data_IF_758209506834
#
_entry.id   IF_758209506834
#
_cell.length_a   1.000
_cell.length_b   1.000
_cell.length_c   1.000
_cell.angle_alpha   90.00
_cell.angle_beta   90.00
_cell.angle_gamma   90.00
#
_symmetry.space_group_name_H-M   'P 1'
#
loop_
_entity.id
_entity.type
_entity.pdbx_description
1 polymer ?
#
# COMPACT_ATOMS: atom_id res chain seq x y z
N UNK A 1 -25.87 -10.60 -3.29
CA UNK A 1 -25.64 -10.63 -4.65
C UNK A 1 -24.65 -11.89 -4.81
N UNK A 2 -24.91 -13.11 -5.50
CA UNK A 2 -23.57 -13.99 -5.75
C UNK A 2 -22.66 -13.87 -6.86
N UNK A 3 -22.69 -12.85 -7.67
CA UNK A 3 -21.82 -12.42 -8.56
C UNK A 3 -21.74 -10.86 -8.78
N UNK A 4 -20.21 -10.40 -9.17
CA UNK A 4 -19.85 -9.03 -9.13
C UNK A 4 -18.45 -9.21 -9.81
N UNK A 5 -19.03 -8.44 -11.03
CA UNK A 5 -18.22 -8.09 -12.01
C UNK A 5 -17.93 -6.60 -12.04
N UNK A 6 -16.61 -6.13 -11.77
CA UNK A 6 -15.78 -4.99 -11.54
C UNK A 6 -14.84 -4.52 -12.68
N UNK A 7 -14.91 -3.47 -13.07
CA UNK A 7 -13.18 -3.19 -13.66
C UNK A 7 -12.51 -3.56 -13.42
N UNK A 8 -11.22 -4.04 -14.00
CA UNK A 8 -10.35 -4.64 -13.38
C UNK A 8 -9.27 -3.69 -12.47
N UNK A 9 -9.03 -3.91 -11.15
CA UNK A 9 -8.58 -3.18 -10.36
C UNK A 9 -7.07 -2.89 -10.65
N UNK A 10 -6.69 -2.07 -9.61
CA UNK A 10 -5.39 -1.38 -9.53
C UNK A 10 -4.76 -1.83 -8.03
N UNK A 11 -3.63 -1.61 -7.92
CA UNK A 11 -3.23 -1.56 -6.54
C UNK A 11 -2.13 -0.15 -6.31
N UNK A 12 -2.57 0.61 -5.57
CA UNK A 12 -1.94 1.66 -5.31
C UNK A 12 -0.81 2.15 -4.37
N UNK A 13 -0.38 0.97 -4.12
CA UNK A 13 0.76 0.23 -3.05
C UNK A 13 1.33 -1.38 -2.87
N UNK A 14 2.22 -1.49 -3.47
CA UNK A 14 2.83 -2.71 -3.87
C UNK A 14 4.30 -2.97 -3.72
N UNK A 15 4.49 -3.81 -2.73
CA UNK A 15 6.36 -4.61 -2.87
C UNK A 15 6.48 -5.44 -3.00
N UNK A 16 7.05 -5.73 -4.27
CA UNK A 16 7.19 -6.37 -5.38
C UNK A 16 8.69 -7.64 -4.28
N UNK A 17 9.70 -6.59 -3.74
CA UNK A 17 11.19 -6.60 -3.75
C UNK A 17 12.00 -7.13 -5.09
N UNK A 18 12.79 -7.83 -4.77
CA UNK A 18 13.32 -8.12 -6.10
C UNK A 18 14.52 -9.54 -6.28
N UNK A 19 14.91 -9.85 -7.27
CA UNK A 19 15.63 -11.44 -7.66
C UNK A 19 14.47 -12.51 -7.31
N UNK A 20 14.72 -13.25 -6.48
CA UNK A 20 14.40 -14.76 -6.16
C UNK A 20 12.53 -14.53 -5.40
N UNK A 21 12.66 -13.46 -4.95
CA UNK A 21 11.39 -12.92 -4.31
C UNK A 21 10.60 -12.34 -5.26
N UNK A 22 11.43 -11.57 -5.86
CA UNK A 22 10.36 -10.78 -7.28
C UNK A 22 9.87 -11.55 -8.11
N UNK A 23 10.50 -12.54 -8.19
CA UNK A 23 10.05 -14.01 -9.37
C UNK A 23 8.90 -14.86 -8.47
N UNK A 24 9.22 -14.77 -7.61
CA UNK A 24 8.25 -15.50 -6.55
C UNK A 24 6.93 -15.04 -6.44
N UNK A 25 6.57 -13.51 -6.54
CA UNK A 25 5.56 -12.88 -5.80
C UNK A 25 4.88 -11.88 -7.12
N UNK A 26 5.76 -11.30 -7.67
CA UNK A 26 4.93 -10.80 -9.05
C UNK A 26 4.17 -11.65 -10.07
N UNK A 27 3.85 -12.85 -10.03
CA UNK A 27 2.68 -13.48 -10.56
C UNK A 27 1.44 -13.40 -10.12
N UNK A 28 1.43 -13.47 -8.56
CA UNK A 28 0.63 -13.18 -7.58
C UNK A 28 -0.51 -12.18 -7.39
N UNK A 29 0.13 -11.40 -8.14
CA UNK A 29 -0.59 -9.83 -7.88
C UNK A 29 -1.54 -9.61 -9.24
N UNK A 30 -1.39 -11.00 -10.40
CA UNK A 30 -1.53 -10.60 -11.96
C UNK A 30 -2.93 -9.95 -12.30
N UNK A 31 -4.05 -10.27 -11.07
CA UNK A 31 -5.45 -9.72 -11.05
C UNK A 31 -5.35 -8.19 -10.87
N UNK A 32 -4.53 -7.17 -10.27
CA UNK A 32 -4.13 -6.14 -10.75
C UNK A 32 -3.68 -5.64 -12.27
N UNK A 33 -4.31 -4.71 -12.69
CA UNK A 33 -3.42 -4.12 -14.41
C UNK A 33 -2.30 -2.95 -13.70
N UNK A 34 -2.16 -2.56 -13.03
CA UNK A 34 -1.69 -1.38 -12.44
C UNK A 34 -0.98 -1.86 -11.29
N UNK A 35 0.50 -1.01 -11.07
CA UNK A 35 0.16 -1.52 -9.80
C UNK A 35 1.68 -0.07 -9.05
N UNK A 36 1.10 0.87 -8.26
CA UNK A 36 2.08 1.25 -7.19
C UNK A 36 3.56 0.54 -7.27
N UNK A 37 4.79 0.21 -7.41
CA UNK A 37 5.68 -0.20 -6.69
C UNK A 37 6.67 0.50 -5.58
N UNK A 38 6.79 -0.04 -4.80
CA UNK A 38 7.73 0.87 -3.50
C UNK A 38 9.38 0.47 -4.07
N UNK A 39 9.84 1.50 -3.03
CA UNK A 39 11.42 1.56 -4.17
C UNK A 39 12.44 1.69 -2.77
N UNK A 40 11.69 0.73 -1.41
CA UNK A 40 12.43 0.31 -0.67
C UNK A 40 13.87 -0.61 -0.98
N UNK A 41 13.57 -0.98 -1.90
CA UNK A 41 14.78 -2.24 -2.10
C UNK A 41 16.21 -1.73 -1.10
N UNK A 42 16.82 -3.36 -1.32
CA UNK A 42 18.18 -2.70 -0.43
C UNK A 42 19.32 -3.28 -1.94
N UNK A 43 20.03 -2.46 -2.09
CA UNK A 43 19.84 -0.58 -1.48
C UNK A 43 18.14 -0.33 -1.80
N UNK A 44 18.08 1.36 -1.86
CA UNK A 44 17.14 2.18 -2.15
C UNK A 44 16.54 2.53 -3.73
N UNK A 45 16.00 2.62 -4.26
CA UNK A 45 15.84 3.21 -5.79
C UNK A 45 15.27 4.65 -5.69
N UNK A 46 16.40 5.31 -5.57
CA UNK A 46 16.76 6.67 -5.44
C UNK A 46 16.77 7.40 -6.79
N UNK A 47 17.11 7.10 -7.70
CA UNK A 47 17.55 7.87 -9.06
C UNK A 47 16.39 7.30 -10.25
N UNK A 48 15.82 7.69 -11.36
CA UNK A 48 15.15 7.64 -12.38
C UNK A 48 15.63 6.45 -12.78
N UNK A 49 17.14 6.70 -13.25
CA UNK A 49 17.85 5.28 -13.77
C UNK A 49 17.44 3.99 -13.48
N UNK A 50 17.61 4.19 -11.42
CA UNK A 50 17.55 2.85 -11.26
C UNK A 50 15.82 2.47 -11.20
N UNK A 51 15.00 3.14 -11.30
CA UNK A 51 13.45 3.17 -11.26
C UNK A 51 13.37 2.65 -12.85
N UNK A 52 13.75 3.18 -14.12
CA UNK A 52 14.11 2.52 -14.93
C UNK A 52 14.90 1.01 -15.53
N UNK A 53 15.81 0.70 -14.58
CA UNK A 53 15.85 -0.78 -14.35
C UNK A 53 15.53 -1.56 -13.44
N UNK A 54 14.61 -0.96 -12.42
CA UNK A 54 14.00 -1.88 -12.08
C UNK A 54 12.52 -2.21 -12.28
N UNK A 55 11.99 -1.85 -13.08
CA UNK A 55 10.86 -1.65 -13.76
C UNK A 55 10.93 -2.91 -14.98
N UNK A 56 12.30 -2.82 -15.93
CA UNK A 56 12.19 -4.01 -16.37
C UNK A 56 12.69 -5.50 -15.72
N UNK A 57 13.06 -5.78 -14.86
CA UNK A 57 12.82 -6.26 -14.03
C UNK A 57 11.62 -6.86 -13.26
N UNK A 58 10.66 -6.22 -13.11
CA UNK A 58 9.11 -6.07 -12.42
C UNK A 58 8.75 -6.66 -14.15
N UNK A 59 8.73 -6.18 -14.62
CA UNK A 59 7.65 -6.88 -16.08
C UNK A 59 8.50 -8.40 -16.56
N UNK A 60 10.00 -8.32 -16.57
CA UNK A 60 10.41 -9.64 -16.93
C UNK A 60 9.97 -10.57 -15.72
N UNK A 61 9.70 -10.21 -14.59
CA UNK A 61 8.98 -11.34 -13.45
C UNK A 61 7.84 -10.98 -13.70
N UNK A 62 6.86 -10.57 -14.54
CA UNK A 62 5.24 -11.28 -15.25
C UNK A 62 4.51 -9.51 -14.19
N UNK A 63 4.57 -8.93 -14.32
CA UNK A 63 3.99 -7.82 -13.61
C UNK A 63 4.03 -6.64 -14.58
N UNK A 64 3.09 -6.79 -15.67
CA UNK A 64 3.08 -5.86 -16.60
C UNK A 64 3.25 -4.44 -17.01
N UNK A 65 2.37 -3.77 -15.94
CA UNK A 65 2.18 -2.62 -16.01
C UNK A 65 2.83 -1.47 -14.44
N UNK A 66 3.71 -2.09 -13.90
CA UNK A 66 4.62 -1.09 -12.71
C UNK A 66 4.62 0.44 -13.05
N UNK A 67 4.02 0.78 -11.86
CA UNK A 67 4.33 2.28 -11.63
C UNK A 67 5.08 2.85 -10.60
N UNK A 68 6.47 2.95 -11.23
CA UNK A 68 7.54 3.14 -10.29
C UNK A 68 8.05 4.02 -9.45
N UNK A 69 7.92 4.24 -8.78
CA UNK A 69 8.47 5.61 -7.45
C UNK A 69 9.74 5.30 -7.09
N UNK A 70 10.22 6.94 -6.92
CA UNK A 70 11.42 6.99 -5.95
C UNK A 70 11.51 6.77 -4.82
N UNK A 71 12.40 6.46 -3.80
CA UNK A 71 12.80 6.58 -2.52
C UNK A 71 13.30 7.79 -1.81
N UNK A 72 12.65 8.32 -1.20
CA UNK A 72 13.18 10.40 -0.96
C UNK A 72 13.98 9.95 0.24
N UNK A 73 15.27 10.67 -0.19
CA UNK A 73 16.02 11.16 0.38
C UNK A 73 17.10 12.02 0.92
N UNK A 74 17.36 12.44 1.63
CA UNK A 74 18.18 14.01 2.35
C UNK A 74 19.15 14.54 0.73
N UNK A 75 19.53 13.63 -0.04
CA UNK A 75 20.38 13.89 -1.13
C UNK A 75 19.76 13.76 -2.08
N UNK A 76 18.44 13.56 -2.22
CA UNK A 76 17.73 13.42 -3.50
C UNK A 76 17.62 14.65 -4.38
N UNK A 77 17.95 14.19 -5.58
CA UNK A 77 18.33 15.45 -6.83
C UNK A 77 16.81 15.83 -6.83
N UNK A 78 16.94 17.05 -6.65
CA UNK A 78 15.27 17.62 -7.70
C UNK A 78 15.13 17.53 -9.16
N UNK A 79 16.22 17.83 -9.71
CA UNK A 79 16.41 17.92 -11.32
C UNK A 79 16.29 16.35 -11.74
N UNK A 80 16.72 15.67 -10.85
CA UNK A 80 16.55 13.99 -11.26
C UNK A 80 15.12 13.46 -11.11
N UNK A 81 14.63 13.71 -9.47
CA UNK A 81 12.89 13.32 -9.82
C UNK A 81 12.17 13.94 -10.77
N UNK A 82 12.05 15.21 -10.84
CA UNK A 82 11.59 16.42 -12.46
C UNK A 82 11.19 15.41 -13.51
N UNK A 83 12.77 15.19 -13.90
CA UNK A 83 13.06 14.74 -15.29
C UNK A 83 12.27 13.03 -15.30
N UNK A 84 12.51 12.40 -14.18
CA UNK A 84 12.44 11.24 -14.23
C UNK A 84 11.12 10.71 -14.25
N UNK A 85 9.93 12.14 -13.70
CA UNK A 85 8.41 12.04 -13.65
C UNK A 85 7.87 12.86 -15.43
N UNK A 86 9.17 13.93 -15.83
CA UNK A 86 8.26 14.27 -17.25
C UNK A 86 8.57 13.36 -18.17
N UNK A 87 9.19 12.49 -18.16
CA UNK A 87 9.93 11.26 -19.43
C UNK A 87 9.18 9.99 -18.49
N UNK A 88 7.82 10.48 -17.70
CA UNK A 88 6.97 9.13 -17.28
C UNK A 88 7.49 7.68 -16.97
N UNK A 89 9.09 7.99 -16.10
CA UNK A 89 9.76 6.82 -15.92
C UNK A 89 8.78 6.51 -14.43
N UNK A 90 8.94 7.56 -13.47
CA UNK A 90 8.57 7.43 -12.12
C UNK A 90 7.02 7.89 -12.19
N UNK A 91 5.76 7.68 -11.31
CA UNK A 91 4.53 7.96 -11.32
C UNK A 91 4.71 9.01 -9.84
N UNK A 92 4.90 8.01 -8.98
CA UNK A 92 5.55 9.33 -7.44
C UNK A 92 6.43 9.07 -6.95
N UNK A 93 7.15 9.85 -5.70
CA UNK A 93 7.93 9.55 -4.83
C UNK A 93 7.59 9.41 -3.54
N UNK A 94 8.24 8.07 -2.53
CA UNK A 94 7.83 7.92 -1.89
C UNK A 94 8.77 8.09 -0.47
N UNK A 95 8.21 9.00 0.78
CA UNK A 95 8.56 9.16 2.07
C UNK A 95 8.64 8.23 2.98
N UNK A 96 9.64 7.45 3.37
CA UNK A 96 9.71 6.86 4.72
C UNK A 96 10.40 8.25 5.78
N UNK A 97 9.74 7.99 6.70
CA UNK A 97 10.63 8.73 7.76
C UNK A 97 11.54 7.66 8.36
N UNK A 98 13.04 7.94 8.61
CA UNK A 98 14.31 7.30 8.61
C UNK A 98 13.91 5.90 10.44
N UNK A 99 13.93 4.94 9.36
CA UNK A 99 13.40 3.84 10.88
C UNK A 99 12.13 3.50 10.87
N UNK A 100 11.31 4.18 10.52
CA UNK A 100 9.22 3.71 10.46
C UNK A 100 9.02 2.55 10.27
N UNK A 101 10.15 1.60 8.79
CA UNK A 101 9.47 0.41 8.60
C UNK A 101 10.41 -0.20 7.65
N UNK A 102 10.44 -1.40 7.18
CA UNK A 102 11.32 -2.31 6.46
C UNK A 102 11.91 -1.34 5.59
N UNK A 103 13.47 -1.37 5.64
CA UNK A 103 14.39 -0.75 4.75
C UNK A 103 14.35 0.64 4.61
N UNK A 104 13.73 1.09 5.51
CA UNK A 104 13.37 2.47 6.22
C UNK A 104 14.90 3.59 6.45
N UNK A 105 15.79 2.74 7.04
CA UNK A 105 17.73 3.41 7.72
C UNK A 105 17.54 5.01 6.53
N UNK A 106 17.69 4.58 5.31
CA UNK A 106 17.62 5.88 4.73
C UNK A 106 17.37 6.79 4.06
N UNK A 107 15.72 6.71 5.24
CA UNK A 107 14.79 7.38 5.20
C UNK A 107 15.50 9.11 5.24
N UNK A 108 14.25 9.97 5.38
CA UNK A 108 14.62 10.99 5.71
C UNK A 108 14.38 11.97 7.71
N UNK A 109 15.20 11.97 7.69
CA UNK A 109 15.21 11.92 9.54
C UNK A 109 14.82 13.98 9.94
N UNK A 110 15.34 14.71 9.00
CA UNK A 110 14.71 16.34 8.80
C UNK A 110 14.19 16.33 7.51
N UNK A 111 13.08 16.88 8.14
CA UNK A 111 12.22 17.28 6.75
C UNK A 111 12.57 19.14 6.30
N UNK A 112 13.27 19.57 7.15
CA UNK A 112 13.86 20.63 6.31
C UNK A 112 14.90 20.52 5.19
N UNK A 113 15.77 19.45 5.23
CA UNK A 113 16.60 18.68 4.11
C UNK A 113 15.52 18.53 3.06
N UNK A 114 15.01 18.22 2.34
CA UNK A 114 14.31 17.67 1.51
C UNK A 114 12.89 18.75 1.28
N UNK A 115 13.25 19.85 1.88
CA UNK A 115 12.21 20.83 1.17
C UNK A 115 12.34 21.25 -0.43
N UNK A 116 13.73 21.60 -0.65
CA UNK A 116 13.75 22.12 -2.05
C UNK A 116 13.59 20.87 -3.03
N UNK A 117 13.44 19.27 -2.72
CA UNK A 117 12.58 18.96 -3.31
C UNK A 117 11.08 18.49 -3.66
N UNK A 118 10.85 18.86 -2.30
CA UNK A 118 9.01 18.80 -1.78
C UNK A 118 8.40 20.06 -3.40
N UNK A 119 8.95 21.20 -3.03
CA UNK A 119 8.98 22.41 -3.90
C UNK A 119 8.68 22.01 -5.43
N UNK A 120 10.16 21.68 -5.65
CA UNK A 120 10.23 20.81 -7.12
C UNK A 120 9.01 19.69 -7.95
N UNK A 121 9.12 18.89 -6.36
CA UNK A 121 7.75 18.12 -6.89
C UNK A 121 6.63 18.80 -6.89
N UNK A 122 6.21 20.01 -5.51
CA UNK A 122 4.81 20.92 -6.03
C UNK A 122 4.80 21.77 -7.36
N UNK A 123 5.74 21.89 -7.87
CA UNK A 123 5.77 22.82 -9.19
C UNK A 123 5.54 22.15 -10.62
N UNK A 124 6.14 20.77 -10.41
CA UNK A 124 6.12 19.53 -11.15
C UNK A 124 5.05 18.95 -11.87
N UNK A 125 4.31 19.13 -10.37
CA UNK A 125 3.10 18.08 -10.40
C UNK A 125 3.35 16.87 -10.37
N UNK A 126 4.77 16.31 -9.56
CA UNK A 126 4.95 15.21 -8.80
C UNK A 126 4.11 14.74 -7.44
N UNK A 127 3.59 13.57 -7.57
CA UNK A 127 2.60 12.87 -6.24
C UNK A 127 3.54 12.71 -5.45
N UNK A 128 3.64 12.86 -4.15
CA UNK A 128 3.91 12.70 -3.06
C UNK A 128 3.08 11.42 -1.95
N UNK A 129 4.09 10.21 -1.49
CA UNK A 129 3.38 9.19 -1.23
C UNK A 129 4.16 9.11 0.07
N UNK A 130 2.88 8.66 1.64
CA UNK A 130 3.79 8.82 2.76
C UNK A 130 3.49 8.09 3.22
N UNK A 131 4.73 7.37 3.63
CA UNK A 131 4.65 6.40 5.17
C UNK A 131 4.01 7.16 6.56
N UNK A 132 2.68 7.74 7.02
CA UNK A 132 2.87 8.36 8.07
C UNK A 132 3.35 7.78 9.52
N UNK A 133 4.21 7.69 9.67
CA UNK A 133 4.65 7.63 11.29
C UNK A 133 6.02 8.45 11.65
N UNK A 134 5.61 8.46 13.14
CA UNK A 134 7.01 8.77 13.67
C UNK A 134 8.19 8.18 14.36
N UNK A 135 8.90 8.64 14.60
CA UNK A 135 9.87 7.14 15.25
C UNK A 135 10.33 7.19 16.59
N UNK A 136 10.01 8.46 16.89
CA UNK A 136 11.21 8.54 17.95
C UNK A 136 10.45 7.67 18.77
N UNK A 137 12.07 7.29 20.05
CA UNK A 137 11.88 6.23 20.75
C UNK A 137 11.02 6.39 22.22
N UNK A 138 10.17 7.19 22.54
CA UNK A 138 9.64 7.95 23.43
C UNK A 138 8.60 7.69 23.25
N UNK A 139 7.83 7.59 21.85
CA UNK A 139 6.27 7.55 21.21
C UNK A 139 6.12 6.39 20.81
N UNK A 140 4.62 5.96 21.67
CA UNK A 140 4.09 4.55 21.93
C UNK A 140 4.04 4.26 19.88
N UNK A 141 4.08 3.02 19.65
CA UNK A 141 4.11 2.28 18.33
C UNK A 141 2.52 2.60 17.85
N UNK A 142 1.46 2.41 18.92
CA UNK A 142 0.47 3.02 18.26
C UNK A 142 -0.21 4.37 18.41
N UNK A 143 0.58 5.47 18.50
CA UNK A 143 0.26 6.53 18.65
C UNK A 143 0.84 6.84 17.36
N UNK A 144 2.16 6.52 17.06
CA UNK A 144 3.44 7.13 16.36
C UNK A 144 2.50 8.11 15.01
N UNK A 145 0.98 7.25 14.00
CA UNK A 145 0.85 7.55 13.13
C UNK A 145 0.08 9.17 13.58
N UNK A 146 -0.80 9.07 14.59
CA UNK A 146 -1.85 10.77 15.12
C UNK A 146 -0.34 11.25 15.21
N UNK A 147 0.79 11.25 15.56
CA UNK A 147 1.99 12.66 16.47
C UNK A 147 2.17 12.76 14.67
N UNK A 148 2.73 11.87 13.78
CA UNK A 148 2.70 12.40 12.29
C UNK A 148 1.71 13.44 11.64
N UNK A 149 0.49 13.19 11.65
CA UNK A 149 -0.17 13.93 11.55
C UNK A 149 -0.27 15.38 11.89
N UNK A 150 0.00 15.67 12.99
CA UNK A 150 0.33 16.89 14.08
C UNK A 150 1.47 17.33 13.50
N UNK A 151 2.77 16.76 14.05
CA UNK A 151 4.12 17.29 13.32
C UNK A 151 4.61 16.98 12.00
N UNK A 152 4.24 16.65 11.59
CA UNK A 152 4.27 16.52 10.00
C UNK A 152 3.91 16.75 9.20
N UNK A 153 2.68 15.84 8.75
CA UNK A 153 2.08 15.99 7.97
C UNK A 153 0.86 17.62 7.72
N UNK A 154 0.79 18.12 8.41
CA UNK A 154 -0.50 19.37 8.83
C UNK A 154 0.65 20.33 8.76
N UNK A 155 1.98 20.11 8.94
CA UNK A 155 3.32 21.72 8.53
C UNK A 155 3.36 21.36 6.92
N UNK A 156 3.49 20.23 6.57
CA UNK A 156 3.86 19.95 5.08
C UNK A 156 3.18 20.18 3.96
N UNK A 157 1.44 20.05 4.72
CA UNK A 157 0.42 20.78 3.65
C UNK A 157 0.21 22.40 3.81
N UNK A 158 0.44 22.53 4.76
CA UNK A 158 0.50 23.97 4.71
C UNK A 158 1.78 24.77 4.02
N UNK A 159 2.61 24.36 4.15
CA UNK A 159 3.93 25.07 3.52
C UNK A 159 4.00 24.59 1.96
N UNK A 160 3.24 23.77 1.50
CA UNK A 160 2.98 23.11 -0.04
C UNK A 160 1.69 22.20 -0.11
N UNK A 161 0.37 23.42 0.09
CA UNK A 161 -0.95 23.67 -0.62
C UNK A 161 -1.26 22.89 -1.73
N UNK A 162 -0.49 22.88 -3.16
CA UNK A 162 -0.83 22.53 -3.88
C UNK A 162 0.12 21.06 -4.10
N UNK A 163 1.31 20.91 -3.77
CA UNK A 163 1.52 18.91 -3.60
C UNK A 163 0.57 18.44 -3.52
N UNK A 164 0.55 16.94 -4.15
CA UNK A 164 -0.51 15.83 -4.33
C UNK A 164 0.48 15.27 -3.24
N UNK A 165 -0.63 14.86 -2.55
CA UNK A 165 0.07 13.86 -1.56
C UNK A 165 -1.17 12.39 -1.36
N UNK A 166 -0.69 10.90 -1.25
CA UNK A 166 -1.51 9.81 -0.69
C UNK A 166 -0.53 9.81 0.53
N UNK A 167 -1.36 9.86 1.30
CA UNK A 167 -1.10 8.89 2.96
C UNK A 167 -1.67 7.54 2.56
N UNK A 168 -0.14 6.79 3.12
CA UNK A 168 -0.55 5.30 2.51
C UNK A 168 -1.22 4.32 4.14
N UNK A 169 -1.77 3.64 3.35
CA UNK A 169 -1.87 2.62 4.48
C UNK A 169 -2.00 3.29 6.05
N UNK A 170 -3.73 4.09 6.22
CA UNK A 170 -3.88 4.68 6.81
C UNK A 170 -4.50 3.63 7.81
N UNK A 171 -4.18 3.86 9.31
CA UNK A 171 -4.30 2.80 10.53
C UNK A 171 -5.36 3.12 11.26
N UNK A 172 -5.81 4.51 11.50
CA UNK A 172 -6.40 5.19 12.32
C UNK A 172 -7.37 5.87 12.54
N UNK A 173 -8.83 6.51 13.31
CA UNK A 173 -9.66 7.47 13.07
C UNK A 173 -9.11 8.46 12.54
N UNK A 174 -8.14 8.73 13.50
CA UNK A 174 -7.80 10.65 13.01
C UNK A 174 -7.05 10.34 11.29
N UNK A 175 -6.26 9.60 11.11
CA UNK A 175 -6.08 9.41 9.75
C UNK A 175 -7.07 10.11 8.59
N UNK A 176 -8.58 8.94 9.18
CA UNK A 176 -9.52 9.16 8.28
C UNK A 176 -9.93 10.75 8.46
N UNK A 177 -10.50 11.18 9.36
CA UNK A 177 -10.62 11.70 9.68
C UNK A 177 -9.88 13.71 9.57
N UNK A 178 -8.16 13.22 9.24
CA UNK A 178 -7.40 14.21 8.66
C UNK A 178 -7.36 14.09 7.47
N UNK A 179 -7.64 12.95 6.72
CA UNK A 179 -7.91 13.14 4.86
C UNK A 179 -9.35 13.67 4.71
N UNK A 180 -10.55 13.35 5.12
CA UNK A 180 -11.48 14.10 5.01
C UNK A 180 -11.34 15.75 4.62
N UNK A 181 -10.52 15.98 6.11
CA UNK A 181 -10.73 17.65 6.12
C UNK A 181 -9.40 18.22 5.59
N UNK A 182 -8.55 17.24 4.43
CA UNK A 182 -7.70 18.09 3.64
C UNK A 182 -8.16 17.46 1.84
N UNK A 183 -8.82 18.40 1.53
CA UNK A 183 -9.27 17.63 -0.17
C UNK A 183 -7.83 17.65 -0.93
N UNK A 184 -7.95 17.31 -1.96
CA UNK A 184 -6.88 17.37 -2.82
C UNK A 184 -5.55 15.96 -2.52
N UNK A 185 -6.04 15.51 -0.84
CA UNK A 185 -5.40 14.57 -0.54
C UNK A 185 -5.84 12.93 -1.04
N UNK A 186 -4.96 12.03 -1.30
CA UNK A 186 -5.79 10.75 -1.74
C UNK A 186 -5.25 10.33 -0.10
N UNK A 187 -6.03 9.00 0.07
CA UNK A 187 -5.49 7.68 1.39
C UNK A 187 -5.61 6.84 0.66
N UNK A 188 -4.51 5.41 0.82
CA UNK A 188 -4.88 4.13 0.86
C UNK A 188 -4.79 3.09 2.02
N UNK A 189 -6.36 2.13 2.00
CA UNK A 189 -6.11 1.27 3.04
C UNK A 189 -6.11 0.09 2.33
N UNK A 190 -5.10 -0.92 3.53
CA UNK A 190 -4.89 -2.11 2.84
C UNK A 190 -6.11 -2.96 3.51
N UNK A 191 -5.58 -3.94 2.79
CA UNK A 191 -6.86 -5.46 3.10
C UNK A 191 -6.65 -6.02 4.80
N UNK A 192 -5.18 -6.27 5.05
CA UNK A 192 -5.41 -6.58 6.45
C UNK A 192 -5.93 -5.61 7.71
N UNK A 193 -5.83 -4.69 6.99
CA UNK A 193 -6.62 -2.84 8.42
C UNK A 193 -8.31 -2.82 8.10
N UNK A 194 -8.44 -3.52 7.11
CA UNK A 194 -9.63 -3.88 7.33
C UNK A 194 -10.30 -5.46 7.74
N UNK A 195 -9.77 -6.25 7.71
CA UNK A 195 -10.07 -7.39 8.13
C UNK A 195 -9.69 -7.86 9.82
N UNK A 196 -8.55 -7.34 9.87
CA UNK A 196 -7.95 -7.17 11.36
C UNK A 196 -7.35 -6.11 12.15
N UNK A 197 -8.28 -6.37 13.80
CA UNK A 197 -7.30 -5.40 14.23
C UNK A 197 -6.32 -5.59 15.32
N UNK A 198 -6.00 -5.10 16.09
CA UNK A 198 -4.59 -5.76 17.11
C UNK A 198 -4.93 -7.36 18.04
N UNK A 199 -6.50 -7.36 18.34
CA UNK A 199 -6.80 -8.46 19.11
C UNK A 199 -6.05 -9.96 18.33
N UNK A 200 -6.61 -9.92 16.70
CA UNK A 200 -5.69 -10.53 15.65
C UNK A 200 -4.78 -10.90 15.95
N UNK A 201 -3.70 -9.92 16.44
CA UNK A 201 -2.70 -10.12 16.42
C UNK A 201 -1.79 -10.84 17.76
N UNK A 202 -2.50 -10.33 18.66
CA UNK A 202 -2.09 -10.40 20.15
C UNK A 202 -2.98 -11.50 20.86
N UNK A 203 -4.50 -11.41 20.67
CA UNK A 203 -5.02 -12.72 21.51
C UNK A 203 -4.84 -14.21 21.63
N UNK A 204 -4.38 -14.48 22.19
CA UNK A 204 -4.27 -15.87 21.94
C UNK A 204 -2.59 -16.80 22.14
N UNK A 205 -2.26 -15.53 21.82
CA UNK A 205 -0.76 -15.80 21.27
C UNK A 205 -0.49 -14.47 19.98
N UNK A 206 0.84 -14.30 20.18
CA UNK A 206 1.48 -13.43 18.60
C UNK A 206 1.31 -14.27 17.99
N UNK A 207 0.80 -13.56 16.82
CA UNK A 207 0.29 -14.02 15.43
C UNK A 207 1.52 -13.27 14.35
N UNK A 208 3.03 -13.60 14.18
CA UNK A 208 3.59 -12.72 13.68
C UNK A 208 3.35 -12.37 11.85
N UNK A 209 2.06 -13.06 11.48
CA UNK A 209 1.84 -13.00 10.38
C UNK A 209 0.91 -11.52 9.69
N UNK A 210 0.42 -11.20 11.35
CA UNK A 210 -0.64 -10.19 10.95
C UNK A 210 0.32 -8.87 11.57
N UNK A 211 1.56 -8.90 12.02
CA UNK A 211 2.61 -7.74 12.34
C UNK A 211 2.77 -7.31 10.99
N UNK A 212 2.57 -5.53 10.90
CA UNK A 212 3.03 -5.13 9.69
C UNK A 212 3.34 -3.88 10.31
N UNK A 213 3.83 -2.74 9.54
CA UNK A 213 3.48 -1.45 9.96
C UNK A 213 2.90 -0.32 8.81
N UNK A 214 2.04 0.87 9.74
CA UNK A 214 1.61 0.89 10.88
C UNK A 214 1.10 -0.34 11.40
N UNK A 215 1.08 -0.22 12.30
CA UNK A 215 0.70 -1.73 13.57
C UNK A 215 -1.09 -1.80 13.32
N UNK A 216 -1.23 -2.61 13.56
CA UNK A 216 -2.63 -3.17 13.58
C UNK A 216 -3.11 -2.80 15.03
N UNK A 217 -3.98 -1.49 14.56
CA UNK A 217 -4.13 -0.93 15.96
C UNK A 217 -6.36 -1.22 16.40
N UNK A 218 -6.84 -0.36 17.35
CA UNK A 218 -8.24 -1.17 17.91
C UNK A 218 -9.08 -1.13 17.16
N UNK A 219 -10.12 -2.13 17.45
CA UNK A 219 -11.52 -2.31 16.78
C UNK A 219 -11.98 -0.78 16.27
N UNK A 220 -11.80 -0.31 17.15
CA UNK A 220 -12.27 1.32 16.92
C UNK A 220 -11.85 1.63 15.74
N UNK A 221 -10.55 2.02 15.27
CA UNK A 221 -9.88 2.18 14.50
C UNK A 221 -10.30 1.51 12.78
N UNK A 222 -10.28 -0.36 13.17
CA UNK A 222 -10.70 -0.78 12.27
C UNK A 222 -12.07 -0.71 11.42
N UNK A 223 -12.74 -0.26 12.44
CA UNK A 223 -14.29 0.16 12.31
C UNK A 223 -14.40 1.65 11.15
N UNK A 224 -13.64 2.68 11.49
CA UNK A 224 -13.51 3.69 10.84
C UNK A 224 -12.84 4.03 9.50
N UNK A 225 -11.77 3.09 9.21
CA UNK A 225 -10.97 2.62 8.48
C UNK A 225 -11.95 1.65 7.18
N UNK A 226 -13.26 0.95 7.79
CA UNK A 226 -13.77 -0.12 7.15
C UNK A 226 -15.22 0.68 6.69
N UNK A 227 -15.47 1.87 7.78
CA UNK A 227 -16.73 3.34 7.57
C UNK A 227 -16.24 4.02 6.14
N UNK A 228 -14.90 4.22 5.92
CA UNK A 228 -14.05 5.17 4.90
C UNK A 228 -14.03 4.38 3.86
N UNK A 229 -13.62 3.05 3.62
CA UNK A 229 -13.07 2.42 2.53
C UNK A 229 -14.65 2.24 1.81
N UNK A 230 -15.72 2.30 2.50
CA UNK A 230 -17.60 1.52 2.06
C UNK A 230 -17.67 2.99 2.19
N UNK A 231 -17.45 3.72 2.43
CA UNK A 231 -18.05 5.28 2.65
C UNK A 231 -18.57 5.55 0.63
N UNK A 232 -18.18 5.19 -0.37
CA UNK A 232 -18.33 6.22 -1.72
C UNK A 232 -17.52 7.35 -1.46
N UNK A 233 -16.55 8.04 -0.68
CA UNK A 233 -15.75 8.88 -0.45
C UNK A 233 -14.22 8.53 -1.68
N UNK A 234 -14.10 9.32 -2.22
CA UNK A 234 -13.45 9.42 -3.58
C UNK A 234 -11.80 9.85 -3.41
N UNK A 235 -11.88 10.08 -1.66
CA UNK A 235 -10.23 10.34 -1.60
C UNK A 235 -9.80 9.03 -0.76
N UNK A 236 -10.30 7.59 -0.68
CA UNK A 236 -9.91 6.07 0.04
C UNK A 236 -9.77 5.41 -1.28
N UNK A 237 -8.78 5.01 -1.73
CA UNK A 237 -9.04 3.90 -2.80
C UNK A 237 -7.67 2.80 -1.97
N UNK A 238 -7.53 1.73 -2.99
CA UNK A 238 -6.87 0.48 -2.52
C UNK A 238 -5.48 0.60 -2.54
N UNK A 239 -5.16 0.39 -1.80
CA UNK A 239 -3.41 -0.13 -1.56
C UNK A 239 -2.99 -1.09 -0.67
N UNK A 240 -2.34 -2.42 -1.08
CA UNK A 240 -3.16 -3.81 -0.47
C UNK A 240 -1.58 -3.74 0.41
N UNK A 241 -0.63 -2.82 0.53
CA UNK A 241 0.61 -2.62 1.14
C UNK A 241 1.50 -4.35 1.49
N UNK A 242 0.70 -5.08 0.37
CA UNK A 242 1.51 -6.61 0.13
C UNK A 242 3.06 -7.01 0.20
N UNK A 243 3.42 -7.08 1.29
CA UNK A 243 4.68 -7.04 1.84
C UNK A 243 4.81 -8.14 2.47
N UNK A 244 5.14 -8.92 1.02
CA UNK A 244 6.29 -10.65 1.56
C UNK A 244 7.34 -10.40 1.57
N UNK A 245 7.65 -11.41 2.79
CA UNK A 245 8.70 -11.44 3.48
C UNK A 245 8.95 -13.14 3.42
N UNK A 246 10.34 -13.86 3.47
CA UNK A 246 10.20 -15.28 3.60
C UNK A 246 9.89 -15.28 5.47
N UNK A 247 9.08 -16.71 5.40
CA UNK A 247 8.49 -17.07 6.49
C UNK A 247 9.13 -17.45 7.99
N UNK A 248 10.58 -17.24 7.53
CA UNK A 248 11.41 -17.50 8.40
C UNK A 248 11.73 -16.40 9.03
N UNK A 249 11.69 -15.34 8.00
CA UNK A 249 11.93 -14.10 8.87
C UNK A 249 10.96 -13.31 9.46
N UNK A 250 9.42 -13.89 9.01
CA UNK A 250 8.07 -13.28 9.85
C UNK A 250 8.06 -14.65 11.69
N UNK A 251 8.51 -15.99 11.17
CA UNK A 251 8.63 -16.90 12.18
C UNK A 251 10.52 -16.74 13.41
N UNK A 252 10.28 -15.32 13.34
CA UNK A 252 12.06 -14.69 14.45
C UNK A 252 11.68 -14.49 15.63
N UNK A 253 12.92 -14.30 16.04
CA UNK A 253 13.04 -13.47 17.61
C UNK A 253 12.37 -11.72 17.20
N UNK A 254 13.16 -11.48 15.51
CA UNK A 254 12.68 -10.15 15.30
C UNK A 254 11.83 -10.31 14.33
N UNK A 255 10.28 -10.12 14.28
CA UNK A 255 9.77 -10.85 13.07
C UNK A 255 9.73 -9.23 12.23
N UNK A 256 9.84 -9.86 10.89
CA UNK A 256 9.61 -8.64 9.40
C UNK A 256 8.22 -8.05 9.59
N UNK A 257 7.94 -6.60 10.02
CA UNK A 257 7.05 -5.89 9.54
C UNK A 257 6.63 -6.44 8.09
N UNK A 258 5.26 -6.52 7.53
CA UNK A 258 4.59 -6.94 6.67
C UNK A 258 3.54 -8.09 6.84
N UNK A 259 2.34 -8.38 5.96
CA UNK A 259 1.32 -9.11 5.35
C UNK A 259 1.46 -9.14 3.89
N UNK A 260 1.39 -10.30 3.09
CA UNK A 260 1.24 -10.95 2.23
C UNK A 260 -0.16 -11.26 1.50
N UNK A 261 -0.69 -10.26 1.41
CA UNK A 261 -2.49 -10.01 0.75
C UNK A 261 -2.33 -10.24 -0.84
N UNK A 262 -1.09 -9.78 -1.13
CA UNK A 262 -1.61 -9.50 -3.03
C UNK A 262 -2.69 -11.10 -3.11
N UNK A 263 -2.26 -11.99 -3.45
CA UNK A 263 -2.64 -13.28 -3.63
C UNK A 263 -4.44 -13.34 -3.54
N UNK A 264 -4.68 -13.05 -2.30
CA UNK A 264 -6.33 -13.09 -2.41
C UNK A 264 -6.94 -11.61 -1.91
N UNK A 265 -6.11 -10.26 -2.55
CA UNK A 265 -6.80 -9.12 -2.04
C UNK A 265 -8.13 -9.05 -2.24
N UNK A 266 -8.65 -9.09 -3.44
CA UNK A 266 -10.36 -9.35 -4.34
C UNK A 266 -11.21 -10.01 -3.50
N UNK A 267 -10.96 -11.52 -2.95
CA UNK A 267 -12.00 -12.12 -2.22
C UNK A 267 -12.31 -11.54 -0.82
N UNK A 268 -11.01 -11.00 -0.14
CA UNK A 268 -10.91 -10.43 1.38
C UNK A 268 -11.53 -9.07 1.09
N UNK A 269 -11.32 -8.18 -0.14
CA UNK A 269 -12.13 -7.12 0.00
C UNK A 269 -14.03 -6.92 -0.38
N UNK A 270 -13.96 -8.00 -1.36
CA UNK A 270 -14.95 -8.42 -1.41
C UNK A 270 -15.98 -8.92 -0.16
N UNK A 271 -15.33 -9.64 0.55
CA UNK A 271 -15.60 -10.02 1.82
C UNK A 271 -16.43 -8.87 2.54
N UNK A 272 -15.49 -7.80 2.80
CA UNK A 272 -15.61 -7.10 3.95
C UNK A 272 -16.54 -5.82 3.06
N UNK A 273 -16.90 -5.73 2.11
CA UNK A 273 -17.38 -4.66 1.57
C UNK A 273 -18.56 -5.49 1.70
N UNK A 274 -19.24 -7.00 1.24
CA UNK A 274 -20.32 -7.40 1.84
C UNK A 274 -21.08 -7.14 3.33
N UNK A 275 -19.92 -7.53 4.12
CA UNK A 275 -20.22 -7.11 5.81
C UNK A 275 -20.72 -5.98 6.14
N UNK A 276 -20.17 -5.23 5.35
CA UNK A 276 -20.68 -3.79 5.77
C UNK A 276 -21.85 -3.07 4.57
N UNK A 277 -22.45 -4.42 3.92
CA UNK A 277 -23.63 -3.92 3.00
C UNK A 277 -23.25 -2.94 2.19
N UNK A 278 -21.93 -3.12 1.51
CA UNK A 278 -21.40 -1.84 0.66
C UNK A 278 -20.87 -2.49 -0.50
N UNK A 279 -21.19 -3.73 -1.09
CA UNK A 279 -20.48 -4.76 -2.58
C UNK A 279 -20.47 -4.19 -3.38
N UNK A 280 -21.72 -3.37 -3.81
CA UNK A 280 -21.57 -2.14 -4.58
C UNK A 280 -20.65 -0.86 -5.01
N UNK A 281 -19.98 -0.70 -3.46
CA UNK A 281 -18.98 0.54 -4.15
C UNK A 281 -17.67 -0.21 -3.81
N UNK A 282 -17.75 -1.51 -3.71
CA UNK A 282 -16.47 -2.24 -4.27
C UNK A 282 -15.48 -1.74 -5.72
N UNK A 283 -16.01 -1.54 -6.65
CA UNK A 283 -15.55 -1.10 -7.91
C UNK A 283 -14.78 0.16 -7.50
N UNK A 284 -15.25 1.26 -7.06
CA UNK A 284 -15.23 2.52 -7.08
C UNK A 284 -13.92 2.26 -6.34
N UNK A 285 -14.03 1.66 -5.13
CA UNK A 285 -12.28 1.34 -3.80
C UNK A 285 -11.37 1.09 -4.66
N UNK A 286 -11.57 0.31 -5.60
CA UNK A 286 -10.21 -0.67 -6.27
C UNK A 286 -10.36 -0.36 -7.71
N UNK A 287 -11.04 0.21 -8.54
CA UNK A 287 -10.70 0.71 -10.04
C UNK A 287 -11.28 2.21 -10.26
N UNK A 288 -11.81 2.96 -9.27
CA UNK A 288 -11.88 4.43 -9.49
C UNK A 288 -11.29 5.18 -9.52
N UNK A 289 -11.72 5.00 -7.98
CA UNK A 289 -10.78 6.50 -7.21
C UNK A 289 -9.24 7.11 -6.96
N UNK A 290 -8.66 5.06 -7.33
CA UNK A 290 -6.80 5.69 -7.59
C UNK A 290 -6.57 6.01 -8.54
N UNK A 291 -7.43 5.59 -9.89
CA UNK A 291 -6.60 6.71 -11.03
C UNK A 291 -7.24 7.84 -11.76
N UNK A 292 -8.50 7.99 -10.67
CA UNK A 292 -9.19 9.55 -10.32
C UNK A 292 -8.35 10.11 -9.71
N UNK A 293 -7.33 9.80 -8.65
CA UNK A 293 -6.39 10.38 -7.89
C UNK A 293 -5.49 10.48 -8.82
N UNK A 294 -5.07 9.44 -9.06
CA UNK A 294 -3.29 9.76 -9.70
C UNK A 294 -3.45 10.55 -11.05
N UNK A 295 -4.81 11.23 -11.55
CA UNK A 295 -4.73 11.24 -13.13
C UNK A 295 -4.40 9.92 -14.20
N UNK A 296 -4.87 9.22 -13.99
CA UNK A 296 -4.81 7.82 -14.81
C UNK A 296 -6.08 7.34 -15.59
N UNK A 297 -6.14 6.66 -16.55
CA UNK A 297 -7.30 6.23 -17.28
C UNK A 297 -7.91 4.79 -16.58
N UNK A 298 -9.00 4.75 -17.01
CA UNK A 298 -9.88 3.50 -16.11
C UNK A 298 -9.50 2.40 -16.88
N UNK A 299 -9.50 0.99 -16.24
CA UNK A 299 -9.66 -0.07 -17.15
C UNK A 299 -10.04 -0.52 -17.83
N UNK A 300 -10.08 -0.97 -19.40
CA UNK A 300 -11.17 -1.09 -19.76
C UNK A 300 -11.47 -3.11 -19.87
N UNK A 301 -10.36 -3.74 -19.36
CA UNK A 301 -10.35 -4.91 -18.78
C UNK A 301 -11.30 -4.67 -18.00
N UNK A 302 -12.18 -6.26 -17.41
CA UNK A 302 -13.45 -6.40 -16.54
C UNK A 302 -12.37 -7.82 -15.65
N UNK A 303 -13.00 -7.80 -14.79
CA UNK A 303 -13.64 -9.36 -13.90
C UNK A 303 -14.28 -9.58 -12.89
N UNK A 304 -14.81 -10.82 -12.47
CA UNK A 304 -15.71 -11.35 -11.90
C UNK A 304 -15.37 -11.74 -10.90
N UNK A 305 -16.02 -11.27 -9.45
CA UNK A 305 -16.03 -12.04 -8.25
C UNK A 305 -17.14 -13.04 -8.18
N UNK A 306 -16.93 -13.94 -7.83
CA UNK A 306 -18.27 -15.13 -7.64
C UNK A 306 -18.49 -15.67 -6.02
N UNK A 307 -19.89 -16.08 -5.67
CA UNK A 307 -19.45 -16.45 -4.46
C UNK A 307 -19.91 -17.83 -4.26
N UNK A 308 -19.12 -18.64 -3.37
CA UNK A 308 -19.45 -20.64 -3.07
C UNK A 308 -18.87 -20.60 -2.11
N UNK A 309 -18.34 -21.82 -2.42
CA UNK A 309 -18.00 -22.81 -1.28
C UNK A 309 -16.73 -21.70 -0.53
N UNK A 310 -16.30 -22.31 0.45
CA UNK A 310 -15.17 -21.88 1.43
C UNK A 310 -13.93 -21.78 0.37
N UNK A 311 -13.18 -20.77 -0.04
CA UNK A 311 -12.04 -20.90 -0.55
C UNK A 311 -10.84 -21.49 0.44
N UNK A 312 -9.93 -21.99 -0.64
CA UNK A 312 -8.95 -22.52 -0.23
C UNK A 312 -7.47 -22.13 -0.50
N UNK A 313 -7.04 -21.11 0.04
CA UNK A 313 -5.93 -20.51 -0.49
C UNK A 313 -4.39 -21.60 -0.06
N UNK A 314 -3.56 -21.29 -1.01
CA UNK A 314 -2.04 -21.85 -0.49
C UNK A 314 -1.77 -21.29 0.59
N UNK A 315 -1.53 -21.70 1.90
CA UNK A 315 -0.58 -21.40 3.29
C UNK A 315 0.50 -20.74 2.60
N UNK A 316 1.39 -21.15 1.90
CA UNK A 316 2.67 -20.55 1.71
C UNK A 316 2.39 -20.77 0.20
N UNK A 317 3.66 -20.11 -0.44
CA UNK A 317 3.97 -19.84 -1.87
C UNK A 317 5.65 -20.27 -1.77
N UNK A 318 5.91 -21.38 -2.61
CA UNK A 318 7.22 -21.75 -2.75
C UNK A 318 7.39 -21.89 -4.12
N UNK A 319 7.98 -21.65 -4.63
CA UNK A 319 8.71 -20.32 -5.37
C UNK A 319 10.16 -19.93 -5.57
N UNK A 320 11.03 -20.05 -6.67
CA UNK A 320 12.25 -20.16 -6.68
C UNK A 320 13.30 -19.96 -5.43
N UNK A 321 12.97 -20.75 -4.73
CA UNK A 321 13.68 -20.70 -3.36
C UNK A 321 13.23 -20.07 -2.21
N UNK A 322 12.08 -19.71 -2.52
CA UNK A 322 11.77 -18.74 -1.50
C UNK A 322 10.15 -19.42 -0.95
N UNK A 323 9.95 -19.35 0.84
CA UNK A 323 8.66 -19.36 1.30
C UNK A 323 8.24 -18.67 2.08
N UNK A 324 7.04 -18.04 0.94
CA UNK A 324 6.02 -16.96 1.41
C UNK A 324 5.06 -17.14 2.12
N UNK A 325 4.56 -17.07 3.46
CA UNK A 325 3.58 -17.36 3.85
C UNK A 325 2.21 -16.43 4.07
N UNK A 326 0.92 -16.75 3.04
CA UNK A 326 -0.13 -15.70 2.79
C UNK A 326 -0.73 -14.65 4.41
N UNK A 327 -1.24 -13.98 4.15
CA UNK A 327 -2.70 -13.79 4.69
C UNK A 327 -3.84 -14.49 4.90
N UNK A 328 -3.54 -14.99 6.29
CA UNK A 328 -4.69 -15.56 6.36
C UNK A 328 -5.83 -14.79 7.61
N UNK A 329 -7.26 -14.43 7.57
CA UNK A 329 -7.91 -13.48 8.35
C UNK A 329 -8.34 -14.85 9.26
N UNK A 330 -8.30 -16.13 8.82
CA UNK A 330 -8.60 -16.84 10.28
C UNK A 330 -9.84 -17.25 10.81
N UNK A 331 -10.78 -17.21 9.23
CA UNK A 331 -12.73 -17.16 9.39
C UNK A 331 -12.13 -17.90 7.55
N UNK A 332 -13.35 -17.93 7.11
CA UNK A 332 -14.10 -19.09 5.52
C UNK A 332 -14.41 -17.51 5.07
N UNK A 333 -13.34 -17.60 3.42
CA UNK A 333 -13.50 -16.56 2.71
C UNK A 333 -14.65 -17.12 1.27
N UNK A 334 -15.52 -16.81 1.06
CA UNK A 334 -16.91 -17.10 0.53
C UNK A 334 -16.69 -16.74 -1.21
N UNK A 335 -15.85 -15.10 -1.21
CA UNK A 335 -15.76 -14.80 -2.74
C UNK A 335 -14.49 -15.50 -3.88
N UNK A 336 -14.91 -15.24 -4.36
CA UNK A 336 -13.71 -15.80 -5.45
C UNK A 336 -13.58 -15.32 -6.90
N UNK A 337 -12.42 -15.06 -7.56
CA UNK A 337 -12.23 -14.63 -9.02
C UNK A 337 -12.15 -15.30 -9.90
N UNK A 338 -13.00 -15.02 -10.54
CA UNK A 338 -13.57 -16.07 -11.75
C UNK A 338 -12.23 -16.61 -12.76
N UNK A 339 -12.23 -17.77 -13.09
CA UNK A 339 -11.02 -17.75 -13.87
C UNK A 339 -11.39 -17.43 -15.01
N UNK A 340 -10.03 -16.61 -15.37
CA UNK A 340 -10.47 -16.46 -17.22
C UNK A 340 -10.69 -17.42 -18.14
N UNK A 341 -11.80 -17.60 -18.64
CA UNK A 341 -12.00 -18.50 -19.63
C UNK A 341 -11.22 -18.93 -21.06
#
# INVERSE_FOLDING_TARGET
>A
MDSLTIRRPDDWHLHLRDRDMLRAVAPESRHFNRAIIMPNLVPPVVTGAQAAAYRERVIAAGFANPLMTLYLTETTDPADVVRAHADGIITAVKLYPAGATTNSASGVSNFENVRPVLTAMEEAGVPLCLHGEVTDSDIDIFDREAMFLDRVLTPLRAAHPDLKLTLEHVTTAQAVDWVRAHPGTGATITVQHLMANRNDMLAGGMRPHFYCLPILKRGTHQRALRQAATSGDTQFFLGTDSAPHPTHAKESACCSAGCFTAPHALPLLAHVFEEEEALDRLEAFTSLNGPAHYGLPLNDGHLTLIKGGPQTFPHRIEAHGQSVTLFDPGHPIHWHIEAPA
#
